data_IF_744211430683
#
_entry.id   IF_744211430683
#
_cell.length_a   1.000
_cell.length_b   1.000
_cell.length_c   1.000
_cell.angle_alpha   90.00
_cell.angle_beta   90.00
_cell.angle_gamma   90.00
#
_symmetry.space_group_name_H-M   'P 1'
#
loop_
_entity.id
_entity.type
_entity.pdbx_description
1 polymer ?
#
# COMPACT_ATOMS: atom_id res chain seq x y z
N UNK A 1 16.68 10.83 -12.59
CA UNK A 1 15.89 11.18 -11.48
C UNK A 1 14.09 11.10 -12.48
N UNK A 2 13.64 10.85 -11.44
CA UNK A 2 12.28 9.72 -12.08
C UNK A 2 11.50 11.35 -11.97
N UNK A 3 10.71 11.60 -13.21
CA UNK A 3 9.78 12.67 -13.34
C UNK A 3 8.48 12.32 -12.37
N UNK A 4 7.68 13.26 -12.11
CA UNK A 4 6.00 13.35 -11.79
C UNK A 4 5.35 12.24 -12.97
N UNK A 5 5.44 11.91 -13.58
CA UNK A 5 5.15 11.46 -14.96
C UNK A 5 5.55 9.83 -15.11
N UNK A 6 7.11 9.80 -15.01
CA UNK A 6 7.22 8.67 -14.75
C UNK A 6 6.84 7.93 -13.29
N UNK A 7 6.37 8.72 -12.31
CA UNK A 7 6.25 8.18 -11.28
C UNK A 7 4.31 7.52 -11.30
N UNK A 8 4.12 8.69 -11.83
CA UNK A 8 2.84 7.75 -12.12
C UNK A 8 1.92 6.68 -12.83
N UNK A 9 2.85 6.75 -13.79
CA UNK A 9 2.74 5.71 -14.87
C UNK A 9 3.56 4.33 -14.25
N UNK A 10 4.47 4.46 -13.18
CA UNK A 10 5.22 3.13 -12.97
C UNK A 10 4.18 2.82 -11.81
N UNK A 11 3.62 3.55 -11.19
CA UNK A 11 2.44 3.25 -10.21
C UNK A 11 1.39 2.62 -10.92
N UNK A 12 0.34 3.29 -11.61
CA UNK A 12 -0.34 2.56 -12.57
C UNK A 12 -0.46 1.08 -13.28
N UNK A 13 1.07 0.80 -13.62
CA UNK A 13 1.70 0.03 -14.54
C UNK A 13 1.46 -1.13 -13.34
N UNK A 14 2.14 -0.95 -12.20
CA UNK A 14 2.48 -2.18 -10.94
C UNK A 14 0.94 -2.69 -10.03
N UNK A 15 0.78 -1.55 -9.43
CA UNK A 15 -0.19 -1.10 -8.94
C UNK A 15 -1.86 -1.77 -9.00
N UNK A 16 -1.63 -1.09 -10.35
CA UNK A 16 -3.06 -0.48 -11.10
C UNK A 16 -3.88 0.89 -10.45
N UNK A 17 -2.93 1.84 -10.11
CA UNK A 17 -3.60 2.79 -8.66
C UNK A 17 -3.20 4.26 -9.77
N UNK A 18 -4.17 4.89 -9.75
CA UNK A 18 -4.23 6.40 -10.33
C UNK A 18 -4.70 7.31 -9.11
N UNK A 19 -3.88 7.91 -8.49
CA UNK A 19 -4.38 8.73 -7.68
C UNK A 19 -4.60 10.54 -8.12
N UNK A 20 -5.61 10.55 -7.77
CA UNK A 20 -5.79 12.43 -8.11
C UNK A 20 -4.60 13.66 -7.32
N UNK A 21 -4.52 12.91 -5.76
CA UNK A 21 -3.26 13.09 -5.44
C UNK A 21 -1.96 12.31 -4.90
N UNK A 22 -0.59 12.39 -5.67
CA UNK A 22 0.30 11.28 -5.22
C UNK A 22 1.36 11.97 -4.11
N UNK A 23 0.79 13.28 -2.72
CA UNK A 23 1.25 13.76 -1.82
C UNK A 23 -0.19 14.27 -1.53
N UNK A 24 -0.37 13.90 -0.48
CA UNK A 24 -1.29 13.31 0.94
C UNK A 24 -1.45 15.14 1.44
N UNK A 25 -2.42 16.04 2.09
CA UNK A 25 -2.08 16.93 3.12
C UNK A 25 -1.54 16.03 4.42
N UNK A 26 -1.06 16.92 5.38
CA UNK A 26 -0.38 16.50 6.79
C UNK A 26 -1.39 17.47 7.78
N UNK A 27 -2.14 17.78 7.42
CA UNK A 27 -2.85 18.92 8.14
C UNK A 27 -4.93 18.96 7.54
N UNK A 28 -5.36 18.65 8.96
CA UNK A 28 -6.97 18.74 8.88
C UNK A 28 -7.34 19.96 7.72
N UNK A 29 -6.86 21.35 7.77
CA UNK A 29 -7.08 22.80 7.27
C UNK A 29 -6.32 22.36 6.00
N UNK A 30 -5.37 21.73 5.75
CA UNK A 30 -5.03 21.70 4.14
C UNK A 30 -6.30 20.56 3.46
N UNK A 31 -6.51 19.89 4.08
CA UNK A 31 -7.53 18.28 3.57
C UNK A 31 -8.54 19.21 3.47
N UNK A 32 -9.56 20.03 4.13
CA UNK A 32 -10.70 20.60 4.09
C UNK A 32 -10.57 21.89 3.13
N UNK A 33 -9.10 21.63 2.36
CA UNK A 33 -9.26 22.93 1.49
C UNK A 33 -8.67 22.34 -0.19
N UNK A 34 -8.65 21.28 0.28
CA UNK A 34 -8.86 19.95 -0.89
C UNK A 34 -10.07 20.64 -1.98
N UNK A 35 -10.05 20.80 -3.01
CA UNK A 35 -10.84 20.75 -4.16
C UNK A 35 -11.25 19.97 -4.47
N UNK A 36 -10.46 19.20 -5.24
CA UNK A 36 -10.44 17.72 -5.61
C UNK A 36 -10.25 16.55 -4.38
N UNK A 37 -10.97 16.23 -4.30
CA UNK A 37 -10.65 15.01 -2.83
C UNK A 37 -9.83 13.98 -3.14
N UNK A 38 -8.95 13.54 -2.35
CA UNK A 38 -8.43 12.45 -2.20
C UNK A 38 -8.65 11.12 -2.76
N UNK A 39 -8.95 10.63 -3.88
CA UNK A 39 -9.44 9.20 -4.56
C UNK A 39 -8.79 8.83 -5.31
N UNK A 40 -8.29 7.72 -5.94
CA UNK A 40 -7.92 6.52 -7.05
C UNK A 40 -8.88 6.10 -7.75
N UNK A 41 -8.24 5.88 -9.00
CA UNK A 41 -9.25 4.86 -9.94
C UNK A 41 -8.14 3.67 -9.64
N UNK A 42 -8.52 2.66 -9.28
CA UNK A 42 -8.15 0.98 -9.35
C UNK A 42 -8.06 0.22 -9.71
N UNK A 43 -7.69 -0.75 -10.43
CA UNK A 43 -7.99 -1.42 -11.37
C UNK A 43 -7.55 -2.92 -10.66
N UNK A 44 -8.68 -3.71 -9.73
CA UNK A 44 -8.26 -4.85 -8.82
C UNK A 44 -7.36 -5.65 -9.60
N UNK A 45 -7.87 -6.38 -10.95
CA UNK A 45 -7.17 -7.19 -11.60
C UNK A 45 -6.49 -6.57 -12.92
N UNK A 46 -5.38 -5.79 -13.04
CA UNK A 46 -4.42 -5.10 -13.96
C UNK A 46 -3.67 -6.21 -14.40
N UNK A 47 -3.57 -6.54 -15.46
CA UNK A 47 -2.63 -8.16 -16.03
C UNK A 47 -1.33 -7.67 -15.74
N UNK A 48 -0.88 -8.68 -14.94
CA UNK A 48 1.07 -8.67 -14.80
C UNK A 48 1.57 -9.96 -14.62
N UNK A 49 1.59 -9.92 -15.94
CA UNK A 49 2.11 -11.30 -16.87
C UNK A 49 3.50 -11.62 -16.01
N UNK A 50 4.26 -10.80 -15.60
CA UNK A 50 5.36 -10.68 -14.58
C UNK A 50 5.54 -11.31 -13.63
N UNK A 51 4.41 -11.55 -13.23
CA UNK A 51 4.06 -12.00 -11.61
C UNK A 51 3.52 -13.59 -11.70
N UNK A 52 4.13 -14.34 -10.36
CA UNK A 52 3.80 -15.49 -10.43
C UNK A 52 2.65 -15.69 -9.71
N UNK A 53 1.76 -16.78 -10.00
CA UNK A 53 0.93 -16.97 -8.56
C UNK A 53 1.42 -17.07 -7.52
N UNK A 54 0.97 -16.72 -6.34
CA UNK A 54 1.07 -17.25 -4.68
C UNK A 54 0.56 -18.64 -4.80
N UNK A 55 1.37 -19.58 -4.02
CA UNK A 55 0.42 -20.91 -3.87
C UNK A 55 0.55 -20.85 -2.16
N UNK A 56 0.40 -20.02 -1.34
CA UNK A 56 -0.07 -20.31 0.30
C UNK A 56 -0.80 -19.32 0.90
N UNK A 57 -1.52 -19.92 1.59
CA UNK A 57 -2.23 -18.81 2.05
C UNK A 57 -1.75 -17.03 2.21
N UNK A 58 -2.51 -15.99 2.60
CA UNK A 58 -2.22 -14.81 2.90
C UNK A 58 -1.67 -14.74 4.38
N UNK A 59 -0.32 -13.98 4.54
CA UNK A 59 -0.13 -14.33 6.26
C UNK A 59 -1.25 -13.10 6.91
N UNK A 60 -2.06 -13.02 7.47
CA UNK A 60 -2.76 -12.05 8.42
C UNK A 60 -2.54 -11.86 9.42
N UNK A 61 -2.41 -9.86 9.89
CA UNK A 61 -2.01 -9.81 11.26
C UNK A 61 -3.22 -10.31 12.55
N UNK A 62 -2.30 -10.50 13.15
CA UNK A 62 -2.93 -11.45 14.39
C UNK A 62 -4.16 -10.39 15.35
N UNK A 63 -4.17 -9.32 15.14
CA UNK A 63 -5.07 -8.62 15.89
C UNK A 63 -6.55 -8.72 14.84
N UNK A 64 -7.13 -8.99 15.75
CA UNK A 64 -9.02 -9.24 15.17
C UNK A 64 -9.66 -7.95 14.48
N UNK A 65 -9.11 -6.89 15.04
CA UNK A 65 -9.80 -5.66 14.14
C UNK A 65 -8.66 -4.47 13.34
N UNK A 66 -7.68 -5.49 12.92
CA UNK A 66 -6.68 -5.16 11.94
C UNK A 66 -6.67 -6.38 10.51
N UNK A 67 -6.70 -7.06 10.49
CA UNK A 67 -6.58 -8.06 10.00
C UNK A 67 -5.73 -7.93 8.51
N UNK A 68 -4.95 -6.99 8.29
CA UNK A 68 -4.01 -6.39 7.45
C UNK A 68 -3.54 -7.97 6.65
N UNK A 69 -3.23 -7.75 5.32
CA UNK A 69 -2.04 -9.46 4.86
C UNK A 69 -0.54 -8.42 5.17
N UNK A 70 0.76 -8.89 5.38
CA UNK A 70 1.85 -8.84 5.23
C UNK A 70 2.29 -8.43 4.10
N UNK A 71 2.78 -6.75 3.79
CA UNK A 71 3.09 -6.55 2.79
C UNK A 71 3.97 -5.86 3.10
N UNK A 72 4.88 -5.26 2.00
CA UNK A 72 6.46 -4.71 1.87
C UNK A 72 6.65 -3.40 2.74
N UNK A 73 5.77 -2.57 3.08
CA UNK A 73 5.79 -1.97 4.15
C UNK A 73 6.14 -1.92 5.99
N UNK A 74 5.84 -3.31 5.75
CA UNK A 74 5.84 -4.09 7.31
C UNK A 74 7.62 -4.32 7.98
N UNK A 75 7.67 -3.90 8.44
CA UNK A 75 9.14 -3.94 10.05
C UNK A 75 9.20 -5.54 9.91
N UNK A 76 10.33 -6.02 9.13
CA UNK A 76 10.38 -7.40 9.56
C UNK A 76 12.12 -7.62 10.55
N UNK A 77 11.57 -8.52 11.99
CA UNK A 77 13.02 -9.05 12.28
C UNK A 77 13.03 -9.83 12.25
N UNK A 78 14.21 -10.71 11.52
CA UNK A 78 14.50 -11.88 10.99
C UNK A 78 14.79 -12.99 11.96
N UNK A 79 15.89 -12.24 13.32
CA UNK A 79 16.34 -12.78 14.35
C UNK A 79 15.29 -13.32 15.60
N UNK A 80 14.34 -12.66 15.40
CA UNK A 80 13.19 -12.78 16.30
C UNK A 80 12.01 -13.67 15.57
N UNK A 81 12.05 -13.35 14.14
CA UNK A 81 10.95 -14.25 13.46
C UNK A 81 9.81 -13.47 13.88
N UNK A 82 9.90 -12.27 13.75
CA UNK A 82 8.90 -11.22 13.65
C UNK A 82 8.66 -10.64 12.71
N UNK A 83 7.17 -9.92 13.00
CA UNK A 83 6.94 -8.71 11.87
C UNK A 83 5.61 -7.98 12.35
N UNK A 84 6.41 -6.33 12.02
CA UNK A 84 5.36 -5.51 12.54
C UNK A 84 4.46 -4.80 11.51
N UNK A 85 2.90 -5.28 11.71
CA UNK A 85 2.05 -4.53 11.36
C UNK A 85 1.84 -3.13 10.79
N UNK A 86 2.32 -2.62 9.40
CA UNK A 86 1.94 -0.95 9.12
C UNK A 86 1.14 -0.20 9.57
N UNK A 87 -0.43 -0.76 9.91
CA UNK A 87 -1.41 -0.19 9.60
C UNK A 87 -1.44 -0.18 11.59
N UNK A 88 -1.13 -1.24 12.37
CA UNK A 88 -1.80 -1.40 13.64
C UNK A 88 -0.56 -1.43 14.52
N UNK A 89 0.49 -1.57 14.46
CA UNK A 89 1.86 -1.93 14.68
C UNK A 89 2.02 -2.73 16.22
N UNK A 90 0.87 -3.76 15.51
CA UNK A 90 0.73 -5.22 16.23
C UNK A 90 2.29 -5.71 15.67
N UNK A 91 3.07 -6.61 16.97
CA UNK A 91 3.77 -7.48 16.77
C UNK A 91 3.28 -9.02 16.35
N UNK A 92 3.76 -9.72 14.70
CA UNK A 92 2.88 -10.78 14.50
C UNK A 92 4.21 -11.75 14.63
N UNK A 93 3.93 -13.20 15.04
CA UNK A 93 5.16 -14.16 14.74
C UNK A 93 4.80 -14.70 13.21
#
# INVERSE_FOLDING_TARGET
MATYQEFIQQNEDRDGVRFSWNVWPSSRLEATRMVVPVGCMYTPLKERPDLPPICYDPVVCSRSSCKAILNPFCQVDYRAKLWHCNFCFQRNA
#
